data_IF_373182634785
#
_entry.id   IF_373182634785
#
_cell.length_a   1.000
_cell.length_b   1.000
_cell.length_c   1.000
_cell.angle_alpha   90.00
_cell.angle_beta   90.00
_cell.angle_gamma   90.00
#
_symmetry.space_group_name_H-M   'P 1'
#
loop_
_entity.id
_entity.type
_entity.pdbx_description
1 polymer ?
#
# COMPACT_ATOMS: atom_id res chain seq x y z
N UNK A 1 -8.88 8.02 -28.89
CA UNK A 1 -8.08 7.91 -27.39
C UNK A 1 -7.87 6.38 -26.99
N UNK A 2 -6.41 6.40 -26.88
CA UNK A 2 -5.76 4.85 -26.73
C UNK A 2 -5.55 4.98 -25.62
N UNK A 3 -5.49 3.98 -24.56
CA UNK A 3 -4.67 4.16 -23.67
C UNK A 3 -5.05 2.81 -23.43
N UNK A 4 -4.39 1.50 -24.00
CA UNK A 4 -4.36 -0.05 -23.75
C UNK A 4 -3.74 -0.38 -22.27
N UNK A 5 -3.57 -1.42 -22.26
CA UNK A 5 -3.03 -1.60 -20.85
C UNK A 5 -3.78 -1.70 -19.63
N UNK A 6 -4.34 -3.27 -18.98
CA UNK A 6 -4.69 -4.09 -18.06
C UNK A 6 -3.57 -4.89 -18.40
N UNK A 7 -2.61 -4.95 -17.77
CA UNK A 7 -1.02 -5.71 -17.67
C UNK A 7 -2.05 -6.65 -16.25
N UNK A 8 -2.32 -8.05 -16.52
CA UNK A 8 -2.46 -9.23 -16.02
C UNK A 8 -1.69 -9.82 -14.83
N UNK A 9 -0.28 -9.34 -14.73
CA UNK A 9 0.83 -9.76 -13.89
C UNK A 9 0.54 -9.10 -12.79
N UNK A 10 -0.12 -7.92 -12.41
CA UNK A 10 0.05 -7.34 -11.11
C UNK A 10 -0.88 -6.95 -9.98
N UNK A 11 -1.40 -8.35 -9.32
CA UNK A 11 -2.09 -8.34 -7.71
C UNK A 11 -1.24 -7.68 -6.96
N UNK A 12 -0.02 -7.87 -7.11
CA UNK A 12 0.58 -7.42 -5.80
C UNK A 12 1.31 -6.08 -6.02
N UNK A 13 1.28 -5.42 -7.26
CA UNK A 13 0.96 -3.91 -7.35
C UNK A 13 -0.21 -3.15 -6.83
N UNK A 14 -1.27 -3.39 -7.53
CA UNK A 14 -2.48 -2.94 -7.14
C UNK A 14 -3.42 -2.39 -6.04
N UNK A 15 -3.02 -3.67 -4.85
CA UNK A 15 -3.25 -3.80 -3.54
C UNK A 15 -2.61 -2.40 -2.82
N UNK A 16 -1.17 -2.29 -2.80
CA UNK A 16 -0.37 -1.38 -2.59
C UNK A 16 -0.19 -0.27 -3.03
N UNK A 17 -0.06 0.24 -4.02
CA UNK A 17 -0.66 0.94 -5.14
C UNK A 17 -2.06 2.17 -4.41
N UNK A 18 -2.69 1.02 -4.13
CA UNK A 18 -4.20 1.64 -3.35
C UNK A 18 -4.32 1.75 -2.45
N UNK A 19 -3.55 1.09 -1.30
CA UNK A 19 -3.26 1.25 0.34
C UNK A 19 -2.72 2.79 0.40
N UNK A 20 -1.48 2.96 -0.73
CA UNK A 20 -0.40 3.89 -0.96
C UNK A 20 -1.53 5.60 -0.88
N UNK A 21 -2.36 4.80 -2.20
CA UNK A 21 -3.01 6.49 -2.67
C UNK A 21 -4.17 6.47 -1.12
N UNK A 22 -4.60 5.50 -0.56
CA UNK A 22 -5.57 5.94 0.68
C UNK A 22 -4.63 6.72 1.54
N UNK A 23 -3.75 6.39 1.66
CA UNK A 23 -2.62 7.19 2.76
C UNK A 23 -2.23 8.26 2.43
N UNK A 24 -2.23 8.82 0.98
CA UNK A 24 -1.85 10.26 0.90
C UNK A 24 -3.51 10.99 0.96
N UNK A 25 -4.46 10.08 0.60
CA UNK A 25 -5.66 10.97 1.09
C UNK A 25 -6.24 11.23 2.14
N UNK A 26 -5.40 10.03 3.08
CA UNK A 26 -5.72 10.32 4.94
C UNK A 26 -4.85 11.12 5.41
N UNK A 27 -3.78 11.62 4.59
CA UNK A 27 -2.72 12.54 5.26
C UNK A 27 -3.03 14.07 4.89
N UNK A 28 -3.66 13.95 3.28
CA UNK A 28 -4.78 15.31 2.98
C UNK A 28 -5.42 16.06 3.44
N UNK A 29 -6.39 14.55 4.57
CA UNK A 29 -7.18 15.36 5.20
C UNK A 29 -6.66 15.71 6.68
N UNK A 30 -5.44 15.03 7.73
CA UNK A 30 -5.18 15.17 8.54
C UNK A 30 -4.40 16.70 8.62
N UNK A 31 -3.98 17.52 7.60
CA UNK A 31 -3.39 18.55 7.63
C UNK A 31 -4.50 19.83 7.29
N UNK A 32 -5.70 19.38 7.74
CA UNK A 32 -6.83 20.46 7.21
C UNK A 32 -7.26 21.14 8.30
N UNK A 33 -7.14 22.04 8.85
CA UNK A 33 -6.93 22.97 9.98
C UNK A 33 -8.21 22.79 10.82
N UNK A 34 -9.44 22.32 10.15
CA UNK A 34 -10.81 22.45 10.78
C UNK A 34 -11.25 20.51 11.01
N UNK A 35 -9.95 19.80 11.41
CA UNK A 35 -10.69 18.61 11.57
C UNK A 35 -10.96 18.05 13.30
N UNK A 36 -12.24 17.88 13.36
CA UNK A 36 -11.97 17.10 14.97
C UNK A 36 -11.52 15.85 15.34
N UNK A 37 -10.39 16.29 16.59
CA UNK A 37 -9.87 15.24 17.33
C UNK A 37 -10.45 13.60 16.87
N UNK A 38 -11.64 13.14 16.70
CA UNK A 38 -12.10 12.21 16.75
C UNK A 38 -11.84 11.35 15.55
N UNK A 39 -11.78 12.35 14.41
CA UNK A 39 -11.98 12.24 13.17
C UNK A 39 -10.48 11.74 12.75
N UNK A 40 -9.98 12.97 13.40
CA UNK A 40 -8.26 12.42 13.92
C UNK A 40 -7.76 11.09 14.19
N UNK A 41 -8.19 10.67 15.69
CA UNK A 41 -7.75 9.34 15.67
C UNK A 41 -8.38 8.24 14.87
N UNK A 42 -9.73 8.36 14.58
CA UNK A 42 -10.14 7.28 13.31
C UNK A 42 -9.33 7.11 12.27
N UNK A 43 -8.88 8.57 11.55
CA UNK A 43 -8.15 8.07 10.63
C UNK A 43 -6.44 8.15 10.42
N UNK A 44 -6.06 8.25 11.70
CA UNK A 44 -4.63 7.33 12.27
C UNK A 44 -4.83 6.29 11.98
N UNK A 45 -5.75 5.88 12.96
CA UNK A 45 -5.85 4.36 13.08
C UNK A 45 -6.11 3.36 11.96
N UNK A 46 -6.35 4.43 10.65
CA UNK A 46 -7.03 3.34 9.33
C UNK A 46 -5.67 3.65 9.34
N UNK A 47 -4.32 4.38 8.58
CA UNK A 47 -3.15 4.63 8.67
C UNK A 47 -2.61 3.59 9.01
N UNK A 48 -2.93 3.59 10.45
CA UNK A 48 -1.45 2.20 10.98
C UNK A 48 -2.15 0.71 10.43
N UNK A 49 -3.02 0.85 10.35
CA UNK A 49 -3.54 -0.48 8.99
C UNK A 49 -3.23 -0.39 7.99
N UNK A 50 -3.43 0.37 7.41
CA UNK A 50 -2.66 0.43 5.77
C UNK A 50 -1.13 0.69 5.62
N UNK A 51 -0.41 1.03 6.69
CA UNK A 51 0.95 0.47 6.91
C UNK A 51 1.20 -0.55 7.26
N UNK A 52 0.42 -1.37 8.14
CA UNK A 52 0.88 -2.52 8.63
C UNK A 52 0.91 -3.38 7.03
N UNK A 53 -0.42 -3.23 6.55
CA UNK A 53 -0.66 -3.71 5.47
C UNK A 53 0.64 -3.85 4.33
N UNK A 54 0.81 -2.54 3.83
CA UNK A 54 2.47 -2.46 3.38
C UNK A 54 3.60 -3.16 3.85
N UNK A 55 3.40 -3.12 4.84
CA UNK A 55 4.69 -3.68 5.10
C UNK A 55 4.53 -5.36 5.00
N UNK A 56 3.48 -5.89 5.40
CA UNK A 56 3.55 -7.18 4.82
C UNK A 56 3.46 -7.70 3.77
N UNK A 57 3.48 -6.90 3.06
CA UNK A 57 3.50 -6.78 1.41
C UNK A 57 4.80 -6.72 0.36
N UNK A 58 5.23 -5.72 1.32
CA UNK A 58 7.07 -5.83 1.04
C UNK A 58 8.00 -7.31 2.00
N UNK A 59 7.34 -7.73 2.72
CA UNK A 59 7.91 -8.95 3.27
C UNK A 59 7.76 -10.06 2.56
N UNK A 60 6.39 -10.36 2.29
CA UNK A 60 6.08 -11.54 1.31
C UNK A 60 6.91 -10.99 0.18
N UNK A 61 6.96 -10.36 -0.70
CA UNK A 61 7.28 -9.82 -2.05
C UNK A 61 8.87 -10.15 -1.67
N UNK A 62 9.56 -9.63 -0.72
CA UNK A 62 11.11 -10.42 -0.24
C UNK A 62 11.36 -11.85 -0.23
N UNK A 63 10.60 -12.24 0.43
CA UNK A 63 10.72 -13.91 0.56
C UNK A 63 10.62 -14.68 -0.68
N UNK A 64 9.44 -14.14 -1.52
CA UNK A 64 9.26 -14.80 -3.13
C UNK A 64 10.67 -14.23 -3.82
N UNK A 65 10.98 -13.35 -3.66
CA UNK A 65 12.24 -13.50 -4.26
C UNK A 65 13.95 -14.14 -3.54
N UNK A 66 13.59 -14.26 -2.55
CA UNK A 66 14.52 -15.06 -1.98
C UNK A 66 14.53 -16.52 -2.26
N UNK A 67 13.16 -16.79 -2.18
CA UNK A 67 12.91 -18.41 -2.99
C UNK A 67 13.27 -18.34 -4.29
N UNK A 68 13.07 -17.38 -5.03
CA UNK A 68 13.51 -17.71 -6.97
C UNK A 68 15.36 -17.66 -6.94
N UNK A 69 15.85 -16.71 -6.18
CA UNK A 69 16.99 -16.43 -6.46
C UNK A 69 17.90 -18.05 -5.71
N UNK A 70 17.41 -18.07 -4.35
CA UNK A 70 17.96 -19.90 -4.08
C UNK A 70 17.57 -21.20 -5.02
N UNK A 71 16.42 -20.69 -5.81
CA UNK A 71 16.16 -21.90 -6.66
C UNK A 71 17.10 -21.79 -7.97
N UNK A 72 17.95 -20.63 -7.66
CA UNK A 72 18.23 -20.54 -9.32
C UNK A 72 20.08 -20.92 -9.09
N UNK A 73 20.47 -20.59 -7.67
CA UNK A 73 21.58 -21.15 -7.48
C UNK A 73 21.93 -22.45 -6.88
N UNK A 74 21.27 -23.28 -7.38
CA UNK A 74 20.64 -24.82 -7.59
C UNK A 74 21.00 -25.00 -8.94
#
# INVERSE_FOLDING_TARGET
>A
MSTSDRDPEAPIAAGYAAALGELEDILARLERSDVDVDVLATQVQRAAELITFCRDRIGNARLQIEQVVARLDE
#
